data_IF_414379785640
#
_entry.id   IF_414379785640
#
_cell.length_a   1.000
_cell.length_b   1.000
_cell.length_c   1.000
_cell.angle_alpha   90.00
_cell.angle_beta   90.00
_cell.angle_gamma   90.00
#
_symmetry.space_group_name_H-M   'P 1'
#
loop_
_entity.id
_entity.type
_entity.pdbx_description
1 polymer ?
#
# COMPACT_ATOMS: atom_id res chain seq x y z
N UNK A 1 1.35 -8.29 0.93
CA UNK A 1 1.19 -8.79 -0.61
C UNK A 1 1.60 -9.95 -0.02
N UNK A 2 0.74 -11.22 -0.48
CA UNK A 2 1.56 -12.64 -0.50
C UNK A 2 1.33 -13.25 -1.58
N UNK A 3 2.42 -13.21 -2.34
CA UNK A 3 2.72 -13.97 -3.63
C UNK A 3 2.52 -15.51 -3.27
N UNK A 4 2.00 -15.82 -3.38
CA UNK A 4 1.79 -17.92 -2.70
C UNK A 4 2.79 -18.06 -4.35
N UNK A 5 3.92 -18.56 -4.47
CA UNK A 5 4.55 -18.68 -5.69
C UNK A 5 3.97 -20.10 -5.42
N UNK A 6 3.32 -20.65 -5.81
CA UNK A 6 2.25 -22.00 -6.35
C UNK A 6 2.91 -22.42 -7.89
N UNK A 7 3.70 -23.10 -8.41
CA UNK A 7 4.42 -24.00 -9.48
C UNK A 7 2.99 -23.94 -10.07
N UNK A 8 2.95 -23.45 -11.43
CA UNK A 8 1.38 -23.99 -11.88
C UNK A 8 2.06 -24.91 -13.20
N UNK A 9 1.53 -25.88 -12.23
CA UNK A 9 1.64 -27.32 -13.39
C UNK A 9 0.47 -27.15 -13.76
N UNK A 10 -0.17 -27.62 -15.10
CA UNK A 10 -1.07 -27.87 -15.85
C UNK A 10 -1.06 -29.32 -15.45
N UNK A 11 -2.23 -29.98 -14.54
CA UNK A 11 -2.86 -30.67 -14.29
C UNK A 11 -3.90 -30.63 -14.89
N UNK A 12 -4.30 -31.14 -15.97
CA UNK A 12 -5.60 -31.56 -16.61
C UNK A 12 -6.78 -32.02 -15.60
N UNK A 13 -7.83 -31.80 -14.60
CA UNK A 13 -8.57 -32.20 -14.09
C UNK A 13 -9.84 -31.21 -14.11
N UNK A 14 -10.84 -31.66 -14.37
CA UNK A 14 -11.57 -31.59 -14.87
C UNK A 14 -12.76 -31.13 -13.05
N UNK A 15 -12.61 -29.79 -12.53
CA UNK A 15 -13.56 -29.69 -11.31
C UNK A 15 -13.10 -28.47 -11.06
N UNK A 16 -14.69 -27.84 -11.96
CA UNK A 16 -14.43 -25.93 -11.12
C UNK A 16 -15.00 -25.71 -10.23
N UNK A 17 -13.99 -26.07 -8.96
CA UNK A 17 -14.45 -26.11 -7.79
C UNK A 17 -15.23 -24.73 -7.22
N UNK A 18 -16.18 -24.14 -7.11
CA UNK A 18 -17.03 -23.53 -6.27
C UNK A 18 -16.06 -22.45 -5.40
N UNK A 19 -15.66 -21.13 -5.69
CA UNK A 19 -14.63 -20.60 -4.15
C UNK A 19 -16.17 -20.75 -2.89
N UNK A 20 -15.58 -21.02 -1.65
CA UNK A 20 -16.39 -21.40 -0.75
C UNK A 20 -16.89 -19.81 -0.06
N UNK A 21 -17.95 -19.94 -0.11
CA UNK A 21 -19.03 -18.80 0.33
C UNK A 21 -18.59 -17.59 1.50
N UNK A 22 -17.38 -18.24 2.40
CA UNK A 22 -17.06 -17.86 3.32
C UNK A 22 -15.40 -16.56 2.70
N UNK A 23 -15.27 -17.20 1.71
CA UNK A 23 -14.34 -16.47 0.69
C UNK A 23 -14.67 -15.18 0.13
N UNK A 24 -16.08 -15.49 -0.61
CA UNK A 24 -17.03 -14.60 -1.23
C UNK A 24 -17.41 -13.08 -0.20
N UNK A 25 -17.78 -13.60 1.07
CA UNK A 25 -18.00 -13.02 2.04
C UNK A 25 -16.78 -11.73 2.31
N UNK A 26 -15.88 -12.28 2.27
CA UNK A 26 -14.63 -11.65 2.98
C UNK A 26 -14.05 -10.76 1.87
N UNK A 27 -14.29 -11.29 0.88
CA UNK A 27 -14.31 -10.67 -0.30
C UNK A 27 -14.85 -9.10 -0.70
N UNK A 28 -16.23 -9.13 -0.13
CA UNK A 28 -17.33 -8.64 -0.25
C UNK A 28 -16.98 -7.18 0.55
N UNK A 29 -17.08 -7.84 2.14
CA UNK A 29 -16.03 -6.81 2.90
C UNK A 29 -14.91 -6.42 2.61
N UNK A 30 -14.59 -6.92 2.18
CA UNK A 30 -12.95 -6.13 1.45
C UNK A 30 -13.19 -4.93 0.50
N UNK A 31 -13.97 -5.51 -0.44
CA UNK A 31 -14.20 -4.33 -1.22
C UNK A 31 -14.72 -3.19 -0.81
N UNK A 32 -16.11 -3.30 -0.24
CA UNK A 32 -16.53 -2.45 0.45
C UNK A 32 -15.84 -1.39 1.93
N UNK A 33 -14.98 -2.25 2.33
CA UNK A 33 -14.47 -1.31 3.15
C UNK A 33 -12.85 -0.89 2.43
N UNK A 34 -12.86 -1.35 1.97
CA UNK A 34 -11.40 -0.24 1.00
C UNK A 34 -12.23 0.43 -0.28
N UNK A 35 -13.14 0.68 -0.66
CA UNK A 35 -13.98 1.66 -0.93
C UNK A 35 -13.56 2.76 -0.13
N UNK A 36 -14.46 2.57 1.10
CA UNK A 36 -14.42 3.55 2.24
C UNK A 36 -12.99 3.95 2.77
N UNK A 37 -12.18 3.44 2.47
CA UNK A 37 -10.80 3.82 2.88
C UNK A 37 -10.19 4.69 1.77
N UNK A 38 -9.99 4.28 0.59
CA UNK A 38 -9.51 4.89 -0.30
C UNK A 38 -10.08 5.81 -0.68
N UNK A 39 -11.82 6.42 -0.73
CA UNK A 39 -12.48 7.24 -0.68
C UNK A 39 -11.63 8.56 0.15
N UNK A 40 -11.21 8.50 1.64
CA UNK A 40 -10.43 9.43 2.31
C UNK A 40 -9.14 9.20 2.26
N UNK A 41 -8.23 8.05 1.61
CA UNK A 41 -7.06 8.42 0.74
C UNK A 41 -7.00 9.35 0.22
N UNK A 42 -7.38 8.64 -1.00
CA UNK A 42 -7.30 9.90 -1.64
C UNK A 42 -7.87 11.63 -1.68
N UNK A 43 -8.24 12.27 -0.80
CA UNK A 43 -8.68 13.56 -0.59
C UNK A 43 -7.73 13.54 0.69
N UNK A 44 -7.33 13.46 1.75
CA UNK A 44 -6.21 13.51 2.53
C UNK A 44 -5.47 14.30 2.43
N UNK A 45 -4.70 14.09 1.54
CA UNK A 45 -3.54 14.95 0.81
C UNK A 45 -4.36 16.34 1.21
N UNK A 46 -4.91 17.29 -0.10
CA UNK A 46 -5.49 17.86 -0.90
C UNK A 46 -6.52 18.57 0.65
N UNK A 47 -7.49 17.98 1.55
CA UNK A 47 -7.69 18.07 2.43
C UNK A 47 -6.64 18.73 3.80
N UNK A 48 -5.94 18.03 4.23
CA UNK A 48 -4.62 18.71 5.21
C UNK A 48 -3.71 19.59 5.09
N UNK A 49 -3.83 19.90 3.32
CA UNK A 49 -2.69 20.74 2.95
C UNK A 49 -3.67 22.29 2.75
N UNK A 50 -4.86 22.07 1.88
CA UNK A 50 -5.59 23.17 1.39
C UNK A 50 -6.67 23.39 2.47
N UNK A 51 -7.50 22.52 2.57
CA UNK A 51 -8.38 22.60 3.51
C UNK A 51 -8.24 23.34 4.62
N UNK A 52 -7.10 22.79 5.50
CA UNK A 52 -6.64 22.87 7.11
C UNK A 52 -5.46 23.66 7.17
N UNK A 53 -4.96 23.83 6.27
CA UNK A 53 -3.75 24.81 5.74
C UNK A 53 -2.56 24.48 6.37
N UNK A 54 -2.13 22.99 6.45
CA UNK A 54 -1.49 22.90 6.72
C UNK A 54 0.17 22.92 6.37
N UNK A 55 1.18 23.47 6.77
CA UNK A 55 2.40 22.88 6.27
C UNK A 55 2.70 22.11 5.54
N UNK A 56 3.76 21.94 4.67
CA UNK A 56 4.24 20.87 3.73
C UNK A 56 4.90 19.81 5.04
N UNK A 57 5.37 20.52 5.77
CA UNK A 57 6.53 19.43 7.57
C UNK A 57 5.44 18.69 8.01
N UNK A 58 4.21 19.57 8.38
CA UNK A 58 2.76 18.97 9.12
C UNK A 58 2.37 17.83 8.48
N UNK A 59 1.83 18.08 6.95
CA UNK A 59 1.46 16.94 6.21
C UNK A 59 2.78 15.72 6.39
N UNK A 60 4.35 15.95 6.09
CA UNK A 60 4.91 14.66 5.87
C UNK A 60 5.04 14.15 7.23
N UNK A 61 4.90 14.73 8.50
CA UNK A 61 4.57 13.94 9.93
C UNK A 61 3.32 13.14 9.55
N UNK A 62 2.28 13.52 8.97
CA UNK A 62 0.81 13.03 8.88
C UNK A 62 0.79 11.31 8.14
N UNK A 63 1.35 11.70 6.83
CA UNK A 63 1.59 11.00 5.78
C UNK A 63 2.94 9.60 6.05
N UNK A 64 4.05 10.31 6.62
CA UNK A 64 5.01 9.10 7.49
C UNK A 64 4.50 8.36 8.43
N UNK A 65 3.52 8.72 9.55
CA UNK A 65 2.52 8.17 10.45
C UNK A 65 1.72 7.06 10.11
N UNK A 66 0.69 7.62 8.84
CA UNK A 66 0.34 7.16 8.20
C UNK A 66 0.86 5.60 7.71
N UNK A 67 2.04 5.54 7.14
CA UNK A 67 2.73 4.61 6.41
C UNK A 67 3.21 3.79 8.04
N UNK A 68 4.09 4.09 8.78
CA UNK A 68 4.64 3.45 9.50
C UNK A 68 3.76 2.77 10.67
N UNK A 69 3.07 3.34 10.78
CA UNK A 69 2.06 2.79 11.93
C UNK A 69 1.20 1.47 11.50
N UNK A 70 0.71 1.42 10.21
CA UNK A 70 0.94 0.49 9.55
C UNK A 70 1.36 -0.59 9.54
N UNK A 71 2.40 -0.69 9.55
CA UNK A 71 3.76 -1.15 9.50
C UNK A 71 4.03 -2.06 10.54
N UNK A 72 3.85 -1.29 11.52
CA UNK A 72 4.33 -1.66 13.13
C UNK A 72 3.35 -2.46 13.43
N UNK A 73 2.15 -2.33 13.12
CA UNK A 73 1.11 -2.58 13.99
C UNK A 73 0.77 -4.12 13.33
N UNK A 74 0.98 -4.35 11.77
CA UNK A 74 1.30 -5.41 10.90
C UNK A 74 1.56 -6.57 11.90
N UNK A 75 2.94 -6.02 12.44
CA UNK A 75 4.04 -6.96 13.08
C UNK A 75 3.56 -7.82 14.29
N UNK A 76 2.99 -6.56 14.42
CA UNK A 76 2.12 -7.16 16.36
C UNK A 76 0.90 -7.83 16.14
N UNK A 77 0.15 -7.60 15.11
CA UNK A 77 -1.26 -7.96 14.95
C UNK A 77 -1.29 -9.12 14.38
N UNK A 78 -0.81 -9.96 14.00
CA UNK A 78 -0.73 -11.12 13.57
C UNK A 78 -0.35 -12.46 14.90
N UNK A 79 0.51 -11.82 16.29
CA UNK A 79 0.25 -12.39 16.87
C UNK A 79 -0.56 -11.89 18.55
N UNK A 80 -1.53 -11.30 18.46
CA UNK A 80 -2.63 -10.67 19.06
C UNK A 80 -3.59 -11.86 18.22
N UNK A 81 -3.89 -11.82 16.80
CA UNK A 81 -5.11 -12.91 16.69
C UNK A 81 -4.70 -14.52 16.54
N UNK A 82 -3.13 -14.80 16.68
CA UNK A 82 -2.61 -16.50 17.18
C UNK A 82 -2.98 -16.16 18.39
N UNK A 83 -3.21 -15.55 19.55
CA UNK A 83 -2.90 -15.64 21.02
C UNK A 83 -4.52 -16.17 21.20
N UNK A 84 -5.11 -15.40 20.46
CA UNK A 84 -6.82 -15.27 21.19
C UNK A 84 -8.04 -16.10 20.03
N UNK A 85 -7.35 -16.62 19.24
CA UNK A 85 -8.14 -17.73 18.39
C UNK A 85 -9.18 -17.57 17.76
N UNK A 86 -9.60 -15.87 17.90
CA UNK A 86 -11.13 -15.46 17.64
C UNK A 86 -11.00 -14.36 16.85
N UNK A 87 -10.15 -15.02 15.74
CA UNK A 87 -10.13 -14.36 14.32
C UNK A 87 -11.18 -13.63 13.52
N UNK A 88 -12.37 -13.82 13.56
CA UNK A 88 -13.32 -12.88 13.19
C UNK A 88 -13.81 -11.44 14.16
N UNK A 89 -13.67 -12.01 15.43
CA UNK A 89 -13.68 -10.64 16.84
C UNK A 89 -12.80 -9.91 16.39
N UNK A 90 -11.13 -9.89 16.66
CA UNK A 90 -10.27 -9.10 16.21
C UNK A 90 -10.55 -9.04 14.48
N UNK A 91 -10.49 -8.85 13.77
CA UNK A 91 -11.32 -8.32 12.89
C UNK A 91 -11.90 -7.41 13.04
N UNK A 92 -13.20 -7.61 13.45
CA UNK A 92 -14.17 -6.68 13.77
C UNK A 92 -13.79 -5.14 14.11
N UNK A 93 -12.93 -5.83 15.71
CA UNK A 93 -12.38 -4.64 16.39
C UNK A 93 -11.88 -3.94 15.28
N UNK A 94 -10.91 -4.43 14.41
CA UNK A 94 -9.96 -3.57 13.69
C UNK A 94 -10.85 -2.69 12.55
N UNK A 95 -11.84 -3.69 11.80
CA UNK A 95 -13.13 -2.95 10.99
C UNK A 95 -13.49 -1.71 11.45
N UNK A 96 -14.00 -1.94 12.77
CA UNK A 96 -14.60 -1.03 13.68
C UNK A 96 -13.85 0.48 14.05
N UNK A 97 -12.45 0.12 14.45
CA UNK A 97 -11.31 1.15 14.82
C UNK A 97 -11.62 1.97 13.98
N UNK A 98 -11.33 1.70 12.34
CA UNK A 98 -11.11 2.31 11.30
C UNK A 98 -12.26 2.37 10.24
N UNK A 99 -13.44 2.11 11.10
CA UNK A 99 -14.78 3.23 10.82
C UNK A 99 -14.85 4.33 11.86
N UNK A 100 -14.67 4.09 12.89
CA UNK A 100 -14.91 5.45 13.79
C UNK A 100 -13.75 6.31 13.66
N UNK A 101 -12.58 6.08 12.78
CA UNK A 101 -11.77 7.09 12.89
C UNK A 101 -12.40 8.27 11.33
N UNK A 102 -13.12 7.82 10.89
CA UNK A 102 -13.61 8.85 9.95
C UNK A 102 -14.29 10.28 10.23
N UNK A 103 -15.58 9.88 11.32
CA UNK A 103 -16.42 11.25 12.12
C UNK A 103 -15.13 11.94 12.80
N UNK A 104 -14.17 10.78 13.57
CA UNK A 104 -13.45 11.59 14.62
C UNK A 104 -12.27 12.77 13.17
N UNK A 105 -12.06 12.60 12.24
CA UNK A 105 -11.88 13.37 11.28
C UNK A 105 -12.22 14.74 11.66
N UNK A 106 -13.80 14.88 11.38
CA UNK A 106 -14.81 15.75 11.53
C UNK A 106 -14.38 17.00 12.94
N UNK A 107 -13.89 16.14 13.90
CA UNK A 107 -14.31 16.42 14.85
C UNK A 107 -12.50 17.39 15.39
N UNK A 108 -11.94 17.08 15.34
CA UNK A 108 -10.42 17.10 15.46
C UNK A 108 -9.81 18.30 14.86
N UNK A 109 -10.31 19.31 13.77
CA UNK A 109 -10.10 19.88 13.17
C UNK A 109 -8.22 20.09 12.76
N UNK A 110 -7.57 21.29 12.69
CA UNK A 110 -5.84 21.37 12.21
C UNK A 110 -5.49 21.18 13.01
N UNK A 111 -5.35 20.56 14.37
CA UNK A 111 -4.54 19.87 15.11
C UNK A 111 -3.51 19.17 14.39
N UNK A 112 -2.27 18.96 14.24
CA UNK A 112 -1.67 17.86 13.76
C UNK A 112 -1.21 16.63 14.76
N UNK A 113 -1.46 17.10 16.07
CA UNK A 113 -1.47 15.53 17.31
C UNK A 113 -2.96 14.96 17.29
N UNK A 114 -4.09 15.78 17.35
CA UNK A 114 -5.47 14.84 17.02
C UNK A 114 -5.30 14.36 15.83
N UNK A 115 -5.42 14.80 14.63
CA UNK A 115 -4.89 14.22 13.54
C UNK A 115 -4.05 12.84 13.24
N UNK A 116 -3.28 12.82 14.11
CA UNK A 116 -2.02 11.70 14.15
C UNK A 116 -3.01 10.79 14.73
N UNK A 117 -3.49 10.99 15.85
CA UNK A 117 -3.92 10.29 17.10
C UNK A 117 -4.95 9.59 15.86
N UNK A 118 -6.22 9.77 15.26
CA UNK A 118 -7.04 9.50 14.48
C UNK A 118 -6.24 8.31 13.38
N UNK A 119 -5.50 9.10 12.68
CA UNK A 119 -4.46 8.26 11.67
C UNK A 119 -4.09 7.03 12.24
N UNK A 120 -3.31 7.28 13.93
CA UNK A 120 -2.83 6.21 14.26
C UNK A 120 -3.80 4.68 14.59
N UNK A 121 -4.65 5.42 15.24
CA UNK A 121 -6.24 4.49 15.53
C UNK A 121 -6.76 3.89 13.64
N UNK A 122 -7.02 4.59 13.04
CA UNK A 122 -7.43 4.39 11.72
C UNK A 122 -6.62 2.76 11.08
N UNK A 123 -4.88 3.03 11.53
CA UNK A 123 -4.08 2.51 10.36
C UNK A 123 -3.91 1.03 11.79
N UNK A 124 -4.33 1.13 12.74
CA UNK A 124 -4.20 0.34 14.02
C UNK A 124 -5.04 -0.29 13.51
N UNK A 125 -6.44 -0.08 13.13
CA UNK A 125 -7.24 -0.75 12.41
C UNK A 125 -7.08 -1.94 11.69
N UNK A 126 -6.94 -0.92 10.43
CA UNK A 126 -6.07 -1.76 9.03
C UNK A 126 -5.30 -2.70 9.41
N UNK A 127 -4.05 -2.74 10.67
CA UNK A 127 -2.83 -3.48 10.40
C UNK A 127 -3.75 -4.73 11.30
N UNK A 128 -4.35 -4.28 12.64
CA UNK A 128 -5.48 -5.33 13.23
C UNK A 128 -6.20 -6.46 12.35
N UNK A 129 -6.56 -5.99 11.26
CA UNK A 129 -7.73 -6.41 10.59
C UNK A 129 -7.05 -7.72 9.43
N UNK A 130 -5.74 -7.24 9.48
CA UNK A 130 -5.13 -7.84 7.97
C UNK A 130 -5.05 -9.61 8.11
N UNK A 131 -4.33 -9.55 9.27
CA UNK A 131 -3.67 -10.68 9.45
C UNK A 131 -5.10 -12.22 9.81
N UNK A 132 -5.98 -11.56 10.67
CA UNK A 132 -7.11 -12.64 10.85
C UNK A 132 -8.13 -12.77 9.73
N UNK A 133 -8.00 -11.90 8.65
CA UNK A 133 -8.86 -11.84 7.39
C UNK A 133 -8.19 -13.07 6.41
N UNK A 134 -6.70 -13.00 6.25
CA UNK A 134 -6.19 -14.10 5.82
C UNK A 134 -6.01 -14.94 6.58
N UNK A 135 -6.39 -15.45 7.43
CA UNK A 135 -6.04 -16.50 8.39
C UNK A 135 -7.77 -17.45 8.04
N UNK A 136 -8.84 -16.06 8.06
CA UNK A 136 -10.03 -17.17 7.53
C UNK A 136 -9.94 -17.19 6.21
N UNK A 137 -9.62 -16.39 5.01
CA UNK A 137 -9.51 -17.21 3.89
C UNK A 137 -8.98 -18.32 3.75
N UNK A 138 -7.62 -18.97 4.42
CA UNK A 138 -7.35 -19.63 4.50
C UNK A 138 -7.55 -20.71 5.08
N UNK A 139 -8.43 -20.83 6.05
CA UNK A 139 -9.36 -21.97 6.99
C UNK A 139 -10.74 -21.79 5.93
N UNK A 140 -10.93 -21.17 5.34
CA UNK A 140 -12.25 -21.28 4.62
C UNK A 140 -12.06 -22.26 3.30
N UNK A 141 -10.59 -22.28 2.77
CA UNK A 141 -10.28 -23.03 1.58
C UNK A 141 -9.57 -23.80 1.65
N UNK A 142 -9.94 -25.24 0.61
CA UNK A 142 -8.58 -26.04 0.36
C UNK A 142 -7.76 -25.81 0.38
N UNK A 143 -6.24 -26.87 0.69
CA UNK A 143 -5.06 -26.41 -0.21
C UNK A 143 -4.99 -25.86 -1.68
N UNK A 144 -5.24 -27.04 -2.46
CA UNK A 144 -5.64 -27.05 -3.87
C UNK A 144 -6.33 -25.84 -4.04
N UNK A 145 -7.30 -25.34 -3.30
CA UNK A 145 -8.30 -23.92 -3.86
C UNK A 145 -7.65 -22.57 -3.20
N UNK A 146 -6.17 -22.82 -2.78
CA UNK A 146 -5.87 -21.49 -1.42
C UNK A 146 -5.48 -20.50 -2.47
N UNK A 147 -4.99 -21.04 -3.62
CA UNK A 147 -4.27 -19.80 -4.70
C UNK A 147 -5.50 -19.04 -5.56
N UNK A 148 -6.56 -19.84 -5.73
CA UNK A 148 -8.12 -19.34 -6.36
C UNK A 148 -8.87 -18.18 -5.51
N UNK A 149 -8.91 -19.03 -3.79
CA UNK A 149 -9.52 -17.94 -2.77
C UNK A 149 -8.63 -16.62 -2.49
N UNK A 150 -7.36 -16.74 -2.81
CA UNK A 150 -6.89 -15.49 -2.60
C UNK A 150 -6.91 -14.23 -3.51
N UNK A 151 -6.73 -15.15 -4.79
CA UNK A 151 -6.70 -14.18 -6.43
C UNK A 151 -8.06 -13.78 -6.16
N UNK A 152 -9.30 -14.24 -5.69
CA UNK A 152 -10.91 -13.48 -5.83
C UNK A 152 -10.80 -12.24 -4.62
N UNK A 153 -10.41 -13.10 -3.61
CA UNK A 153 -10.58 -11.80 -2.35
C UNK A 153 -9.76 -10.61 -2.85
N UNK A 154 -8.43 -11.04 -3.59
CA UNK A 154 -7.42 -9.36 -3.74
C UNK A 154 -8.01 -8.90 -5.16
N UNK A 155 -8.95 -9.56 -6.24
CA UNK A 155 -9.69 -9.10 -7.03
C UNK A 155 -10.87 -7.83 -6.60
N UNK A 156 -11.24 -8.28 -6.05
CA UNK A 156 -12.56 -7.35 -4.83
C UNK A 156 -11.91 -6.42 -4.35
N UNK A 157 -11.03 -6.53 -3.63
CA UNK A 157 -9.42 -5.51 -2.68
C UNK A 157 -9.50 -4.31 -3.84
N UNK A 158 -8.58 -5.02 -5.34
CA UNK A 158 -8.31 -4.06 -5.85
C UNK A 158 -9.31 -3.74 -6.68
N UNK A 159 -10.84 -3.88 -6.95
CA UNK A 159 -12.32 -3.24 -7.64
C UNK A 159 -12.23 -1.92 -6.53
N UNK A 160 -12.48 -2.84 -4.94
CA UNK A 160 -12.75 -1.73 -4.05
C UNK A 160 -12.05 -0.31 -3.74
N UNK A 161 -10.69 -0.39 -4.33
CA UNK A 161 -9.12 0.54 -4.48
C UNK A 161 -9.37 1.04 -5.36
N UNK A 162 -9.66 0.45 -6.46
CA UNK A 162 -10.30 1.61 -7.68
C UNK A 162 -11.42 2.48 -7.75
N UNK A 163 -12.51 1.40 -6.84
CA UNK A 163 -14.12 2.57 -6.71
C UNK A 163 -13.42 3.73 -6.20
N UNK A 164 -13.26 3.49 -4.54
CA UNK A 164 -12.80 4.54 -3.87
C UNK A 164 -12.48 6.22 -4.37
N UNK A 165 -11.44 5.87 -5.18
CA UNK A 165 -11.34 7.80 -5.70
C UNK A 165 -12.45 8.04 -6.66
N UNK A 166 -13.33 7.43 -7.24
CA UNK A 166 -14.19 7.54 -7.92
C UNK A 166 -15.37 8.25 -7.56
N UNK A 167 -15.54 7.68 -6.01
CA UNK A 167 -16.74 7.77 -5.08
C UNK A 167 -16.59 9.23 -4.48
N UNK A 168 -14.44 9.09 -4.10
CA UNK A 168 -14.88 10.39 -3.22
C UNK A 168 -14.95 11.78 -4.67
N UNK A 169 -14.53 11.23 -5.22
CA UNK A 169 -14.54 12.62 -6.68
C UNK A 169 -16.85 12.83 -6.82
N UNK A 170 -17.10 11.87 -6.94
CA UNK A 170 -18.55 12.08 -6.97
C UNK A 170 -19.22 12.66 -6.14
N UNK A 171 -18.69 12.23 -4.48
CA UNK A 171 -19.27 12.98 -3.47
C UNK A 171 -18.61 14.40 -3.72
N UNK A 172 -17.40 15.12 -3.69
CA UNK A 172 -16.78 16.21 -3.58
C UNK A 172 -17.71 16.83 -5.10
N UNK A 173 -17.75 16.31 -5.87
CA UNK A 173 -18.56 16.99 -7.36
C UNK A 173 -20.03 17.23 -6.87
N UNK A 174 -21.05 16.47 -6.32
CA UNK A 174 -22.61 16.78 -5.71
C UNK A 174 -22.57 17.26 -4.50
N UNK A 175 -21.18 17.35 -3.55
CA UNK A 175 -21.41 18.42 -2.15
C UNK A 175 -20.65 19.60 -2.85
N UNK A 176 -20.29 19.87 -3.76
CA UNK A 176 -19.72 21.64 -4.16
C UNK A 176 -18.12 21.56 -3.23
N UNK A 177 -17.47 20.32 -3.31
CA UNK A 177 -16.35 20.17 -2.47
C UNK A 177 -15.94 20.39 -1.40
N UNK A 178 -17.24 19.58 0.04
CA UNK A 178 -17.41 19.30 0.94
C UNK A 178 -16.78 18.12 1.33
N UNK A 179 -15.52 18.19 1.95
CA UNK A 179 -14.74 16.87 2.52
C UNK A 179 -15.55 16.35 3.53
N UNK A 180 -16.38 16.80 4.63
CA UNK A 180 -17.18 16.24 5.29
C UNK A 180 -18.32 15.35 4.91
N UNK A 181 -18.76 15.97 3.85
CA UNK A 181 -20.00 14.36 3.24
C UNK A 181 -18.91 13.41 2.55
N UNK A 182 -17.27 13.57 2.14
CA UNK A 182 -16.92 12.43 1.68
C UNK A 182 -16.77 11.50 3.10
N UNK A 183 -16.29 12.14 4.36
CA UNK A 183 -15.87 11.85 5.49
C UNK A 183 -16.85 10.57 6.49
N UNK A 184 -18.29 11.38 6.18
CA UNK A 184 -19.55 10.75 6.17
C UNK A 184 -20.35 9.45 5.34
N UNK A 185 -19.82 9.66 4.29
CA UNK A 185 -20.43 8.73 3.15
C UNK A 185 -19.30 7.66 3.59
N UNK A 186 -17.94 8.18 3.86
CA UNK A 186 -16.88 6.78 3.58
C UNK A 186 -17.10 5.88 5.19
N UNK A 187 -17.58 6.89 6.51
CA UNK A 187 -18.25 6.10 7.49
C UNK A 187 -19.32 5.08 7.47
N UNK A 188 -20.24 5.80 6.48
CA UNK A 188 -21.43 4.68 6.06
C UNK A 188 -21.12 3.49 5.69
N UNK A 189 -20.32 3.64 4.39
CA UNK A 189 -19.70 2.60 3.68
C UNK A 189 -18.85 1.67 4.23
N UNK A 190 -18.26 2.57 5.44
CA UNK A 190 -17.06 1.02 6.41
C UNK A 190 -18.39 0.62 7.30
N UNK A 191 -18.94 1.08 7.84
CA UNK A 191 -20.33 0.81 8.83
C UNK A 191 -20.74 -0.63 8.29
N UNK A 192 -21.25 -0.63 7.05
CA UNK A 192 -21.91 -1.01 6.06
C UNK A 192 -20.92 -2.74 5.70
N UNK A 193 -19.08 -2.43 5.93
CA UNK A 193 -18.66 -3.26 5.60
C UNK A 193 -18.69 -4.03 7.09
N UNK A 194 -18.61 -3.36 8.10
CA UNK A 194 -18.44 -3.92 9.43
C UNK A 194 -20.11 -4.79 9.87
N UNK A 195 -20.99 -4.82 9.39
CA UNK A 195 -22.59 -5.33 9.77
C UNK A 195 -21.90 -6.70 8.55
N UNK A 196 -21.86 -6.58 7.56
CA UNK A 196 -21.71 -7.37 6.12
C UNK A 196 -20.23 -8.72 6.70
N UNK A 197 -19.30 -8.04 7.92
CA UNK A 197 -18.65 -9.07 8.15
C UNK A 197 -19.45 -9.46 9.42
N UNK A 198 -19.73 -9.14 10.57
CA UNK A 198 -20.66 -9.21 11.78
C UNK A 198 -21.49 -10.59 10.63
N UNK A 199 -22.31 -10.08 10.06
CA UNK A 199 -23.47 -10.87 9.51
C UNK A 199 -23.11 -12.00 8.56
N UNK A 200 -22.29 -11.78 7.65
CA UNK A 200 -22.03 -12.96 7.01
C UNK A 200 -20.75 -14.05 7.06
N UNK A 201 -19.34 -13.23 7.72
CA UNK A 201 -18.77 -14.31 7.64
C UNK A 201 -18.81 -15.59 8.94
N UNK A 202 -18.45 -16.47 8.98
CA UNK A 202 -18.00 -17.42 9.74
C UNK A 202 -16.71 -17.74 10.54
N UNK A 203 -16.69 -17.45 11.72
CA UNK A 203 -15.31 -17.86 12.74
C UNK A 203 -14.55 -19.75 12.04
N UNK A 204 -13.71 -19.83 12.32
CA UNK A 204 -13.03 -21.33 11.51
C UNK A 204 -11.84 -21.65 12.66
N UNK A 205 -11.73 -21.98 13.48
CA UNK A 205 -10.84 -21.87 14.57
C UNK A 205 -9.94 -23.58 14.27
N UNK A 206 -8.71 -22.48 13.78
CA UNK A 206 -7.52 -23.57 13.39
C UNK A 206 -6.47 -23.57 13.81
N UNK A 207 -5.81 -24.59 14.39
CA UNK A 207 -4.06 -24.40 15.07
C UNK A 207 -3.07 -23.78 14.14
N UNK A 208 -2.59 -23.28 14.42
CA UNK A 208 -1.30 -22.59 13.54
C UNK A 208 -0.36 -22.99 13.98
N UNK A 209 0.74 -24.19 13.03
CA UNK A 209 1.76 -24.40 13.27
C UNK A 209 3.16 -23.41 13.63
N UNK A 210 3.67 -23.80 14.62
CA UNK A 210 4.81 -23.38 15.39
C UNK A 210 6.16 -22.90 13.94
N UNK A 211 6.02 -21.55 14.77
CA UNK A 211 6.93 -20.76 14.10
C UNK A 211 8.39 -20.64 14.04
N UNK A 212 9.34 -21.04 13.33
CA UNK A 212 10.77 -21.16 13.56
C UNK A 212 11.47 -19.71 14.17
N UNK A 213 12.81 -20.13 15.01
CA UNK A 213 13.18 -18.30 15.10
C UNK A 213 13.83 -17.55 14.01
N UNK A 214 13.26 -16.35 14.43
CA UNK A 214 13.90 -15.08 12.97
C UNK A 214 14.97 -14.92 12.87
N UNK A 215 15.99 -15.34 13.88
CA UNK A 215 17.39 -14.95 13.53
C UNK A 215 18.00 -15.75 12.42
N UNK A 216 17.03 -16.64 11.51
CA UNK A 216 17.23 -17.29 10.44
C UNK A 216 17.24 -16.43 9.17
N UNK A 217 16.14 -15.43 9.50
CA UNK A 217 16.11 -14.37 8.54
C UNK A 217 17.46 -13.57 8.03
N UNK A 218 18.15 -13.29 8.92
CA UNK A 218 19.21 -12.52 8.69
C UNK A 218 20.36 -12.89 7.85
N UNK A 219 20.23 -13.87 6.64
CA UNK A 219 21.45 -13.95 6.06
C UNK A 219 21.54 -13.28 5.47
N UNK A 220 22.96 -12.73 4.18
CA UNK A 220 23.61 -11.87 3.80
C UNK A 220 23.13 -11.35 2.61
N UNK A 221 22.31 -12.34 1.81
CA UNK A 221 21.93 -12.21 0.44
C UNK A 221 20.24 -11.10 0.78
N UNK A 222 19.36 -11.67 1.67
CA UNK A 222 18.23 -11.32 2.33
C UNK A 222 18.68 -9.58 2.78
N UNK A 223 19.59 -9.40 3.76
CA UNK A 223 20.11 -8.53 4.17
C UNK A 223 20.31 -7.41 3.64
N UNK A 224 20.72 -7.79 2.76
CA UNK A 224 21.67 -6.31 1.18
C UNK A 224 20.10 -6.29 0.37
N UNK A 225 19.11 -6.97 0.18
CA UNK A 225 17.92 -6.81 -0.38
C UNK A 225 16.95 -5.48 0.67
N UNK A 226 17.25 -6.27 1.52
CA UNK A 226 16.26 -5.32 2.50
C UNK A 226 17.30 -3.61 2.82
N UNK A 227 18.33 -3.52 2.88
CA UNK A 227 19.29 -2.90 3.17
C UNK A 227 18.52 -1.60 1.60
N UNK A 228 18.77 -1.80 0.93
CA UNK A 228 18.93 -1.32 -0.85
C UNK A 228 17.37 -1.05 -0.65
N UNK A 229 16.39 -2.00 -0.42
CA UNK A 229 14.87 -1.72 -0.56
C UNK A 229 14.58 -0.62 0.47
N UNK A 230 15.53 -0.75 1.76
CA UNK A 230 15.25 0.95 3.10
C UNK A 230 16.06 1.82 2.36
N UNK A 231 17.14 1.53 1.93
CA UNK A 231 18.04 3.35 0.98
C UNK A 231 17.33 3.44 -0.11
N UNK A 232 16.77 3.11 -0.67
CA UNK A 232 15.95 3.40 -2.09
C UNK A 232 14.61 3.99 -1.17
N UNK A 233 13.99 3.47 -0.43
CA UNK A 233 12.58 3.93 0.03
C UNK A 233 12.75 5.43 0.95
N UNK A 234 14.06 5.47 1.06
CA UNK A 234 14.36 6.68 1.75
C UNK A 234 14.46 8.12 1.13
N UNK A 235 14.81 7.73 -0.34
CA UNK A 235 15.04 8.73 -0.89
C UNK A 235 13.76 8.85 -2.51
N UNK A 236 12.92 7.91 -2.11
CA UNK A 236 11.27 7.90 -2.52
C UNK A 236 10.31 9.17 -1.91
N UNK A 237 10.33 9.78 -2.77
CA UNK A 237 9.01 10.79 -2.10
C UNK A 237 7.83 10.15 -2.24
N UNK A 238 6.68 10.09 -1.16
CA UNK A 238 5.54 9.50 -1.03
C UNK A 238 4.44 10.03 -2.10
N UNK A 239 3.41 8.88 -2.51
CA UNK A 239 2.80 9.87 -3.75
C UNK A 239 1.93 10.77 -3.46
N UNK A 240 1.56 11.15 -1.91
CA UNK A 240 0.66 12.01 -1.65
C UNK A 240 1.24 13.67 -2.02
N UNK A 241 3.04 13.64 -1.96
CA UNK A 241 3.46 15.11 -1.93
C UNK A 241 3.56 15.18 -3.92
N UNK A 242 3.83 14.10 -4.60
CA UNK A 242 3.90 14.13 -5.92
C UNK A 242 2.32 14.62 -6.43
N UNK A 243 1.28 13.87 -5.53
CA UNK A 243 0.01 14.32 -6.31
C UNK A 243 -0.52 16.09 -6.09
N UNK A 244 0.15 16.50 -4.71
CA UNK A 244 0.41 17.64 -4.05
C UNK A 244 0.93 19.02 -4.80
N UNK A 245 2.22 18.71 -5.45
CA UNK A 245 2.98 18.86 -6.80
C UNK A 245 2.16 19.17 -7.59
N UNK A 246 1.79 17.99 -8.10
CA UNK A 246 0.74 18.18 -9.46
C UNK A 246 -0.46 19.07 -9.33
N UNK A 247 -1.09 19.18 -8.34
CA UNK A 247 -2.29 20.13 -8.23
C UNK A 247 -1.31 21.53 -8.18
N UNK A 248 -0.38 21.53 -7.08
CA UNK A 248 -0.54 23.47 -7.14
C UNK A 248 0.49 23.50 -8.65
N UNK A 249 0.81 22.67 -9.18
CA UNK A 249 1.49 23.25 -10.88
C UNK A 249 0.80 23.67 -11.54
N UNK A 250 -0.34 22.86 -11.91
CA UNK A 250 -1.23 22.75 -12.69
C UNK A 250 -2.84 23.71 -12.53
N UNK A 251 -2.58 23.65 -11.06
CA UNK A 251 -3.76 24.23 -10.93
C UNK A 251 -5.18 23.46 -10.68
N UNK A 252 -5.44 22.43 -10.33
CA UNK A 252 -6.25 21.13 -10.58
C UNK A 252 -7.37 21.70 -9.59
N UNK A 253 -8.27 21.92 -9.89
CA UNK A 253 -9.36 21.23 -9.24
C UNK A 253 -9.58 20.92 -8.21
N UNK A 254 -9.72 20.69 -6.85
CA UNK A 254 -10.31 20.01 -5.34
C UNK A 254 -11.23 18.78 -6.03
N UNK A 255 -11.96 18.78 -7.06
CA UNK A 255 -13.23 17.91 -7.33
C UNK A 255 -11.90 17.02 -8.01
N UNK A 256 -11.42 17.21 -8.88
CA UNK A 256 -10.00 16.31 -9.84
C UNK A 256 -9.14 15.44 -9.25
N UNK A 257 -9.16 15.74 -7.86
CA UNK A 257 -7.70 15.28 -7.39
C UNK A 257 -7.53 14.03 -6.89
N UNK A 258 -8.58 13.46 -6.58
CA UNK A 258 -8.82 11.84 -6.67
C UNK A 258 -8.00 11.05 -8.02
N UNK A 259 -8.45 11.44 -8.97
CA UNK A 259 -7.93 10.94 -10.14
C UNK A 259 -6.51 11.51 -10.93
N UNK A 260 -5.82 12.13 -9.74
CA UNK A 260 -4.73 11.22 -9.72
C UNK A 260 -3.83 10.11 -9.59
N UNK A 261 -4.28 9.71 -7.94
CA UNK A 261 -3.95 8.23 -7.71
C UNK A 261 -4.86 7.19 -8.48
N UNK A 262 -6.53 7.33 -8.98
CA UNK A 262 -6.62 6.70 -9.88
C UNK A 262 -5.97 6.93 -11.50
N UNK A 263 -5.22 7.93 -11.64
CA UNK A 263 -3.98 7.39 -12.56
C UNK A 263 -3.14 6.55 -12.85
N UNK A 264 -2.84 6.87 -11.84
CA UNK A 264 -1.30 6.11 -11.51
C UNK A 264 -1.62 4.91 -11.11
N UNK A 265 -2.98 4.25 -10.87
CA UNK A 265 -3.31 2.92 -10.44
C UNK A 265 -3.71 2.34 -11.38
N UNK A 266 -4.49 2.78 -12.30
CA UNK A 266 -4.33 2.01 -13.52
C UNK A 266 -3.40 1.60 -14.35
N UNK A 267 -3.09 2.79 -14.62
CA UNK A 267 -1.30 2.44 -15.06
C UNK A 267 -0.85 1.36 -14.60
N UNK A 268 -0.64 1.49 -13.19
CA UNK A 268 -0.14 0.32 -12.24
C UNK A 268 -0.53 -1.20 -13.02
N UNK A 269 -2.11 -0.99 -12.73
CA UNK A 269 -2.64 -2.45 -13.28
C UNK A 269 -2.52 -3.11 -14.48
N UNK A 270 -2.41 -2.29 -15.40
CA UNK A 270 -2.20 -2.56 -17.50
C UNK A 270 -0.63 -3.10 -17.14
N UNK A 271 0.73 -2.63 -16.41
CA UNK A 271 1.71 -2.82 -16.47
C UNK A 271 2.55 -3.81 -15.29
N UNK A 272 1.47 -4.16 -14.15
CA UNK A 272 2.19 -5.08 -13.45
C UNK A 272 2.76 -6.45 -14.18
N UNK A 273 1.65 -6.79 -14.39
CA UNK A 273 1.68 -8.22 -15.15
C UNK A 273 2.86 -8.45 -16.44
N UNK A 274 2.82 -7.26 -17.45
CA UNK A 274 4.07 -7.30 -18.19
C UNK A 274 4.90 -6.78 -17.92
N UNK A 275 5.46 -6.13 -16.53
CA UNK A 275 6.78 -6.15 -16.44
C UNK A 275 7.40 -7.02 -15.28
N UNK A 276 6.34 -7.78 -14.68
CA UNK A 276 6.55 -9.10 -14.13
C UNK A 276 7.08 -10.17 -14.80
N UNK A 277 6.45 -10.23 -16.01
CA UNK A 277 7.12 -11.14 -16.64
C UNK A 277 8.30 -10.51 -17.62
N UNK A 278 8.83 -9.62 -17.69
CA UNK A 278 10.27 -9.01 -18.18
C UNK A 278 11.25 -9.23 -17.29
N UNK A 279 10.37 -8.88 -15.66
CA UNK A 279 11.78 -9.16 -14.79
C UNK A 279 11.56 -10.70 -14.59
N UNK A 280 11.13 -11.26 -14.81
CA UNK A 280 11.31 -13.00 -15.22
C UNK A 280 12.07 -13.36 -16.53
N UNK A 281 12.38 -12.66 -16.96
CA UNK A 281 13.29 -12.83 -18.43
C UNK A 281 15.05 -12.26 -18.32
N UNK A 282 14.64 -11.16 -17.94
CA UNK A 282 15.98 -9.88 -17.51
C UNK A 282 16.28 -9.88 -16.36
N UNK A 283 15.74 -10.50 -15.30
CA UNK A 283 16.33 -10.62 -13.70
C UNK A 283 15.38 -9.32 -13.08
N UNK A 284 14.75 -9.45 -11.83
CA UNK A 284 14.29 -8.80 -10.97
C UNK A 284 14.66 -7.51 -10.72
N UNK A 285 16.01 -7.74 -10.24
CA UNK A 285 16.57 -6.09 -9.83
C UNK A 285 16.93 -5.22 -11.03
N UNK A 286 17.45 -5.77 -11.93
CA UNK A 286 17.49 -4.55 -13.05
C UNK A 286 15.45 -3.82 -13.45
N UNK A 287 14.98 -4.72 -13.59
CA UNK A 287 13.31 -4.00 -13.98
C UNK A 287 12.70 -3.31 -12.14
N UNK A 288 13.33 -3.53 -11.07
CA UNK A 288 13.10 -2.96 -9.90
C UNK A 288 14.04 -1.59 -10.10
N UNK A 289 15.09 -1.60 -10.61
CA UNK A 289 16.15 -0.34 -10.19
C UNK A 289 15.22 0.55 -11.63
N UNK A 290 14.76 -0.09 -13.15
CA UNK A 290 14.14 0.71 -14.26
C UNK A 290 12.88 1.14 -13.32
N UNK A 291 12.33 0.62 -12.58
CA UNK A 291 11.06 1.36 -11.85
C UNK A 291 11.30 2.62 -11.17
N UNK A 292 12.43 3.00 -10.33
CA UNK A 292 13.33 3.93 -9.69
C UNK A 292 13.69 4.84 -10.97
N UNK A 293 13.91 4.56 -12.03
CA UNK A 293 14.73 5.48 -12.93
C UNK A 293 13.37 5.71 -13.53
N UNK A 294 12.23 5.43 -13.80
CA UNK A 294 11.03 6.24 -14.29
C UNK A 294 10.37 7.06 -13.38
N UNK A 295 10.76 6.51 -11.90
CA UNK A 295 10.01 7.92 -11.20
C UNK A 295 11.52 9.17 -10.85
N UNK A 296 12.31 8.93 -11.11
CA UNK A 296 13.38 9.68 -11.32
C UNK A 296 12.85 11.17 -12.73
N UNK A 297 13.01 10.07 -13.85
CA UNK A 297 12.34 10.88 -15.27
C UNK A 297 11.25 11.53 -14.59
N UNK A 298 10.45 11.29 -13.89
CA UNK A 298 8.97 12.06 -12.90
C UNK A 298 9.07 12.94 -12.38
N UNK A 299 10.05 13.32 -11.55
CA UNK A 299 10.74 14.20 -10.92
C UNK A 299 11.59 15.23 -11.46
N UNK A 300 12.14 14.93 -12.82
CA UNK A 300 12.74 15.80 -13.79
C UNK A 300 11.76 16.33 -14.00
N UNK A 301 10.68 16.03 -14.74
CA UNK A 301 9.85 16.54 -15.54
C UNK A 301 9.10 17.98 -14.61
N UNK A 302 8.71 17.01 -13.14
CA UNK A 302 8.21 17.97 -12.20
C UNK A 302 9.20 19.15 -12.22
N UNK A 303 10.37 19.37 -12.75
CA UNK A 303 11.16 20.66 -12.71
C UNK A 303 11.62 21.37 -13.98
N UNK A 304 11.02 20.76 -14.68
CA UNK A 304 10.46 22.01 -15.89
C UNK A 304 9.27 22.23 -16.42
N UNK A 305 9.44 23.48 -16.95
CA UNK A 305 7.71 23.68 -17.69
C UNK A 305 7.03 23.23 -18.59
N UNK A 306 7.23 21.85 -18.85
CA UNK A 306 6.80 20.68 -19.84
C UNK A 306 6.04 19.99 -19.00
N UNK A 307 6.01 20.19 -17.76
CA UNK A 307 5.35 18.93 -16.65
C UNK A 307 3.60 18.78 -17.48
N UNK A 308 3.72 17.36 -18.00
CA UNK A 308 2.32 16.80 -18.24
C UNK A 308 1.90 15.81 -17.25
N UNK A 309 0.83 16.07 -17.20
CA UNK A 309 -0.04 14.99 -15.74
C UNK A 309 -0.18 13.54 -16.21
N UNK A 310 -0.55 13.76 -17.42
CA UNK A 310 -0.43 12.27 -17.26
C UNK A 310 0.84 11.23 -18.09
N UNK A 311 1.99 12.21 -18.45
CA UNK A 311 3.07 11.92 -18.38
C UNK A 311 4.01 11.65 -16.77
N UNK A 312 3.41 12.16 -16.52
CA UNK A 312 3.89 12.00 -14.90
C UNK A 312 3.36 10.51 -14.31
N UNK A 313 1.94 10.62 -14.00
CA UNK A 313 1.09 9.59 -13.88
C UNK A 313 1.57 8.34 -14.80
N UNK A 314 2.01 8.32 -15.60
CA UNK A 314 2.26 7.14 -16.67
C UNK A 314 3.93 6.43 -15.69
N UNK A 315 4.62 7.80 -15.88
CA UNK A 315 5.99 7.36 -15.53
C UNK A 315 5.81 6.96 -13.91
N UNK A 316 5.46 7.75 -12.97
CA UNK A 316 4.71 7.04 -11.85
C UNK A 316 4.31 5.52 -11.53
N UNK A 317 3.12 5.04 -12.58
CA UNK A 317 2.68 3.89 -12.33
C UNK A 317 3.33 2.91 -12.99
N UNK A 318 4.35 3.01 -13.57
CA UNK A 318 5.33 2.23 -14.18
C UNK A 318 6.35 2.05 -12.95
N UNK A 319 6.43 3.05 -12.18
CA UNK A 319 7.61 2.80 -10.99
C UNK A 319 6.83 2.06 -9.99
N UNK A 320 5.75 2.00 -10.09
CA UNK A 320 4.88 0.95 -9.07
C UNK A 320 4.61 -0.09 -9.43
N UNK A 321 4.68 -0.51 -10.71
CA UNK A 321 4.50 -1.93 -11.58
C UNK A 321 6.15 -2.76 -11.52
N UNK A 322 7.31 -1.64 -11.80
CA UNK A 322 8.49 -2.57 -11.49
C UNK A 322 8.90 -2.50 -10.27
N UNK A 323 8.17 -2.34 -9.29
CA UNK A 323 8.40 -2.40 -8.22
C UNK A 323 7.96 -3.05 -6.82
N UNK A 324 6.35 -2.85 -6.87
CA UNK A 324 5.57 -3.40 -5.50
C UNK A 324 6.05 -4.47 -5.56
N UNK A 325 5.37 -5.55 -7.04
CA UNK A 325 5.34 -7.23 -6.88
C UNK A 325 7.00 -7.39 -7.30
N UNK A 326 7.99 -7.05 -8.01
CA UNK A 326 9.40 -7.53 -8.28
C UNK A 326 9.70 -7.12 -7.01
N UNK A 327 10.32 -7.09 -6.13
CA UNK A 327 11.00 -6.75 -5.25
C UNK A 327 10.31 -7.79 -4.00
N UNK A 328 9.18 -8.36 -3.57
CA UNK A 328 8.97 -9.41 -2.94
C UNK A 328 9.12 -10.49 -3.95
N UNK A 329 9.12 -10.62 -5.19
CA UNK A 329 9.69 -12.26 -5.83
C UNK A 329 11.27 -12.00 -5.85
N UNK A 330 11.91 -11.03 -5.90
CA UNK A 330 12.97 -11.26 -5.69
C UNK A 330 13.57 -11.45 -4.28
N UNK A 331 12.75 -11.16 -3.30
CA UNK A 331 13.58 -11.24 -1.54
C UNK A 331 13.03 -13.02 -1.45
N UNK A 332 11.86 -13.42 -1.70
CA UNK A 332 11.32 -15.14 -1.71
C UNK A 332 11.93 -15.91 -1.72
N UNK A 333 12.89 -16.04 -2.75
CA UNK A 333 13.56 -17.35 -3.24
C UNK A 333 14.70 -17.22 -1.84
N UNK A 334 15.10 -16.02 -1.15
CA UNK A 334 16.38 -15.80 -0.18
C UNK A 334 15.88 -16.58 1.29
N UNK A 335 14.55 -16.53 1.20
CA UNK A 335 14.22 -17.15 3.00
C UNK A 335 13.60 -18.51 2.79
N UNK A 336 13.85 -19.60 3.75
CA UNK A 336 13.39 -20.35 3.81
C UNK A 336 12.05 -20.54 3.90
N UNK A 337 10.96 -21.64 3.40
CA UNK A 337 9.95 -21.65 2.87
C UNK A 337 8.78 -21.41 4.63
N UNK A 338 8.94 -21.81 5.43
CA UNK A 338 8.36 -21.77 6.91
C UNK A 338 8.54 -19.92 7.30
N UNK A 339 9.85 -19.26 7.01
CA UNK A 339 9.97 -17.86 7.52
C UNK A 339 9.51 -16.89 6.35
N UNK A 340 9.02 -17.32 4.73
CA UNK A 340 8.68 -16.27 3.75
C UNK A 340 7.88 -14.97 4.36
N UNK A 341 6.91 -15.62 5.09
CA UNK A 341 5.83 -14.69 5.46
C UNK A 341 6.62 -13.83 6.05
N UNK A 342 6.90 -13.95 7.47
CA UNK A 342 8.02 -13.47 8.49
C UNK A 342 9.12 -12.77 7.54
N UNK A 343 9.54 -12.99 6.74
CA UNK A 343 10.72 -11.95 5.71
C UNK A 343 9.76 -11.03 5.34
N UNK A 344 9.26 -11.19 4.42
CA UNK A 344 8.19 -10.55 3.33
C UNK A 344 7.48 -9.23 4.77
N UNK A 345 7.48 -9.51 5.80
CA UNK A 345 6.85 -8.61 6.61
C UNK A 345 7.83 -7.32 7.14
N UNK A 346 9.23 -8.04 7.60
CA UNK A 346 10.45 -7.36 7.58
C UNK A 346 10.84 -6.47 6.59
N UNK A 347 10.85 -6.91 5.64
CA UNK A 347 11.07 -6.55 4.19
C UNK A 347 9.89 -5.12 4.00
N UNK A 348 8.56 -5.25 4.03
CA UNK A 348 7.97 -4.17 3.89
C UNK A 348 7.41 -3.64 5.27
N UNK A 349 8.30 -3.84 6.55
CA UNK A 349 8.16 -2.42 7.56
C UNK A 349 9.30 -1.69 7.36
N UNK A 350 10.28 -2.76 6.78
CA UNK A 350 11.83 -1.86 6.60
C UNK A 350 11.69 -0.75 5.44
N UNK A 351 10.95 -0.57 4.05
CA UNK A 351 9.91 -0.22 3.30
C UNK A 351 9.23 1.37 4.06
N UNK A 352 8.44 0.92 4.63
CA UNK A 352 7.51 1.58 5.71
C UNK A 352 8.04 3.02 6.60
N UNK A 353 8.62 2.09 6.88
CA UNK A 353 9.74 3.01 7.67
C UNK A 353 10.74 4.19 6.86
N UNK A 354 11.31 3.83 6.20
CA UNK A 354 11.86 4.33 5.05
C UNK A 354 11.12 5.48 4.28
N UNK A 355 9.90 5.06 3.80
CA UNK A 355 8.92 6.00 3.46
C UNK A 355 8.54 7.35 5.17
N UNK A 356 8.43 6.86 5.84
CA UNK A 356 7.70 7.57 7.23
C UNK A 356 9.49 8.96 7.19
N UNK A 357 10.24 8.44 6.94
CA UNK A 357 11.05 9.16 7.46
C UNK A 357 11.72 10.39 5.96
N UNK A 358 11.30 9.48 4.54
CA UNK A 358 10.87 10.06 3.46
C UNK A 358 10.11 11.13 3.79
N UNK A 359 9.05 11.01 3.92
CA UNK A 359 7.92 11.89 3.63
C UNK A 359 8.27 13.31 4.78
N UNK A 360 8.65 12.61 6.11
CA UNK A 360 8.82 14.16 6.86
C UNK A 360 10.58 14.22 6.12
N UNK A 361 11.29 14.31 5.53
CA UNK A 361 12.02 14.76 5.27
C UNK A 361 11.87 15.77 4.15
N UNK A 362 11.09 15.05 3.25
CA UNK A 362 10.20 16.07 1.87
C UNK A 362 9.50 16.92 2.32
N UNK A 363 8.77 16.94 3.48
CA UNK A 363 7.83 18.01 3.82
C UNK A 363 8.56 18.81 4.70
N UNK A 364 9.74 18.45 5.31
CA UNK A 364 10.52 19.68 6.09
C UNK A 364 11.54 20.50 5.04
N UNK A 365 12.08 19.44 3.69
CA UNK A 365 12.62 20.20 2.82
C UNK A 365 11.90 21.07 1.77
N UNK A 366 10.44 20.62 1.83
CA UNK A 366 9.49 21.39 1.24
C UNK A 366 9.27 23.05 1.80
N UNK A 367 9.12 23.12 3.02
CA UNK A 367 8.79 24.17 4.01
C UNK A 367 9.76 24.99 4.31
N UNK A 368 11.03 24.68 4.48
CA UNK A 368 12.39 25.41 4.59
C UNK A 368 12.77 25.91 3.06
N UNK A 369 13.21 24.89 1.92
CA UNK A 369 13.56 25.31 0.63
C UNK A 369 12.28 25.78 -0.32
N UNK A 370 11.26 25.61 -0.09
CA UNK A 370 10.51 25.59 -1.56
C UNK A 370 10.18 24.36 -2.18
N UNK A 371 9.07 23.98 -2.91
CA UNK A 371 9.14 22.81 -3.71
C UNK A 371 9.77 22.27 -4.34
N UNK A 372 10.28 23.26 -5.44
CA UNK A 372 11.77 22.59 -6.68
C UNK A 372 12.99 22.45 -6.45
N UNK A 373 13.12 22.96 -4.83
CA UNK A 373 14.73 22.55 -3.95
C UNK A 373 14.37 21.47 -3.37
N UNK A 374 13.49 21.00 -3.09
CA UNK A 374 12.92 19.93 -2.41
C UNK A 374 12.91 18.58 -3.26
N UNK A 375 12.24 18.76 -4.36
CA UNK A 375 12.15 17.89 -5.72
C UNK A 375 13.65 17.49 -6.28
N UNK A 376 14.48 18.90 -6.19
CA UNK A 376 15.63 18.69 -6.96
C UNK A 376 16.67 17.56 -5.86
N UNK A 377 16.36 18.16 -5.02
CA UNK A 377 17.11 17.33 -3.79
C UNK A 377 17.06 16.34 -3.35
N UNK A 378 15.72 15.56 -3.73
CA UNK A 378 15.07 14.26 -3.63
C UNK A 378 15.53 13.52 -5.36
N UNK A 379 15.30 14.46 -6.49
CA UNK A 379 15.98 13.48 -7.83
C UNK A 379 17.40 13.83 -7.65
N UNK A 380 18.18 14.41 -7.25
CA UNK A 380 19.77 14.27 -7.12
C UNK A 380 19.93 12.84 -6.17
N UNK A 381 19.53 12.94 -4.97
CA UNK A 381 19.83 11.61 -3.80
C UNK A 381 19.48 10.19 -4.39
N UNK A 382 18.05 10.54 -5.19
CA UNK A 382 17.56 9.69 -6.07
C UNK A 382 18.50 8.63 -7.37
N UNK A 383 19.00 9.56 -7.83
CA UNK A 383 19.80 9.09 -8.77
C UNK A 383 21.55 8.48 -8.57
N UNK A 384 21.98 9.28 -7.49
CA UNK A 384 23.04 8.75 -6.63
C UNK A 384 22.88 7.04 -6.28
N UNK A 385 21.23 7.58 -5.30
CA UNK A 385 22.00 6.01 -4.55
C UNK A 385 21.34 4.74 -5.84
N UNK A 386 20.34 5.42 -6.81
CA UNK A 386 20.11 4.41 -8.11
C UNK A 386 21.20 3.68 -8.35
N UNK A 387 22.36 4.77 -8.90
CA UNK A 387 23.80 4.59 -9.23
C UNK A 387 24.22 3.46 -8.54
N UNK A 388 24.46 3.76 -7.34
CA UNK A 388 24.88 2.43 -5.95
C UNK A 388 24.37 1.42 -5.64
N UNK A 389 23.10 1.50 -5.94
CA UNK A 389 22.50 -0.02 -6.52
C UNK A 389 22.47 -0.62 -7.23
N UNK A 390 22.80 -0.15 -8.55
CA UNK A 390 23.35 -0.78 -9.95
C UNK A 390 24.68 -1.18 -9.90
N UNK A 391 25.06 -0.69 -9.15
CA UNK A 391 26.63 -1.22 -9.00
C UNK A 391 27.18 -2.68 -8.28
N UNK A 392 26.41 -2.00 -6.44
CA UNK A 392 26.11 -2.85 -5.68
C UNK A 392 25.32 -4.26 -5.42
N UNK A 393 24.90 -4.51 -6.80
CA UNK A 393 23.75 -5.39 -7.14
C UNK A 393 23.69 -6.73 -5.89
N UNK A 394 22.54 -6.85 -5.43
CA UNK A 394 22.65 -7.74 -4.05
C UNK A 394 22.53 -8.86 -4.57
N UNK A 395 22.02 -9.69 -6.01
CA UNK A 395 21.17 -10.72 -6.73
C UNK A 395 22.49 -11.01 -7.88
N UNK A 396 23.54 -12.24 -7.91
CA UNK A 396 24.01 -12.62 -8.90
C UNK A 396 22.69 -12.85 -10.03
N UNK A 397 23.13 -12.27 -11.34
CA UNK A 397 22.01 -12.61 -12.18
C UNK A 397 22.31 -13.75 -12.89
N UNK A 398 22.90 -14.19 -12.74
CA UNK A 398 22.83 -15.85 -13.07
C UNK A 398 21.52 -16.91 -12.80
N UNK A 399 20.85 -17.12 -13.36
CA UNK A 399 19.80 -18.43 -13.45
C UNK A 399 20.48 -19.38 -13.47
N UNK A 400 20.69 -20.32 -12.45
CA UNK A 400 21.16 -21.69 -12.12
C UNK A 400 20.91 -22.72 -13.67
N UNK A 401 21.36 -22.57 -14.86
CA UNK A 401 21.04 -23.29 -16.04
C UNK A 401 20.51 -25.23 -15.27
#
# INVERSE_FOLDING_TARGET
>A
MYIATARWTPETGRGRGRVAGNVLALGLVSLVTDVSSEMVTAVLPLYFVVALGLSPFQFGLLDGLYSGVTAVVRLLGGHVADRWQRRKAVALVGYGLSALAKPALLAVGSSVAALGAVLAVDRTGKGLRTAPRDALISSSSTPDALGRAFGVHRAMDTVGAFLGPLVAMFVLWASLGDYDAVFVTSFCVAVLGVVLLALLVRDHRTPLPARPPLRTLWRKPFRRVVGWAAVLGLVTVGDAFLYLVLQQRLQLDAVHFPLLALGTAAVYLLLAVPLGRLADRVGRWPVFLGGHLALALAFGLLLTPLTDVVVVLVLHGVFYAATDGVLPAAASPLLPAELRTSGMAVLQTAQALAKLVSSVLFGAMWTLWGVSTAILVSLVLLVVVLVGAAVGRPLSSRPSS
#
